data_IF_373824204039
#
_entry.id   IF_373824204039
#
_cell.length_a   1.000
_cell.length_b   1.000
_cell.length_c   1.000
_cell.angle_alpha   90.00
_cell.angle_beta   90.00
_cell.angle_gamma   90.00
#
_symmetry.space_group_name_H-M   'P 1'
#
loop_
_entity.id
_entity.type
_entity.pdbx_description
1 polymer ?
#
# COMPACT_ATOMS: atom_id res chain seq x y z
N UNK A 1 10.41 -1.46 3.67
CA UNK A 1 10.40 -0.89 2.24
C UNK A 1 11.42 -0.39 2.07
N UNK A 2 12.61 -0.19 2.11
CA UNK A 2 14.17 0.36 1.30
C UNK A 2 14.21 -1.27 0.81
N UNK A 3 14.54 -1.87 1.43
CA UNK A 3 14.69 -3.19 0.98
C UNK A 3 14.47 -3.71 -0.45
N UNK A 4 12.96 -3.84 -0.67
CA UNK A 4 11.80 -3.83 -1.30
C UNK A 4 12.63 -2.74 -2.69
N UNK A 5 12.71 -1.32 -2.32
CA UNK A 5 13.12 -0.84 -3.07
C UNK A 5 14.32 -1.27 -4.16
N UNK A 6 15.11 -1.08 -3.44
CA UNK A 6 16.69 -1.60 -3.46
C UNK A 6 17.12 -2.90 -4.27
N UNK A 7 15.75 -3.81 -4.00
CA UNK A 7 16.19 -5.06 -4.88
C UNK A 7 14.84 -4.77 -6.11
N UNK A 8 14.22 -4.58 -6.40
CA UNK A 8 13.41 -4.18 -7.27
C UNK A 8 14.03 -3.17 -8.51
N UNK A 9 14.76 -1.91 -7.53
CA UNK A 9 15.52 -1.07 -8.57
C UNK A 9 16.85 -1.85 -9.43
N UNK A 10 17.64 -2.77 -8.52
CA UNK A 10 18.50 -3.87 -9.11
C UNK A 10 18.23 -4.44 -10.25
N UNK A 11 17.07 -5.22 -9.75
CA UNK A 11 16.26 -5.78 -10.93
C UNK A 11 16.03 -4.89 -11.92
N UNK A 12 15.84 -3.97 -11.62
CA UNK A 12 15.19 -2.95 -13.46
C UNK A 12 16.63 -2.52 -14.01
N UNK A 13 17.57 -2.71 -13.69
CA UNK A 13 19.52 -2.53 -14.01
C UNK A 13 19.67 -3.38 -14.67
N UNK A 14 19.33 -4.75 -13.92
CA UNK A 14 19.81 -5.69 -14.42
C UNK A 14 19.18 -6.26 -15.64
N UNK A 15 17.85 -6.53 -15.72
CA UNK A 15 17.02 -7.09 -17.00
C UNK A 15 16.72 -5.86 -17.85
N UNK A 16 17.71 -6.03 -18.47
CA UNK A 16 18.12 -5.12 -19.97
C UNK A 16 16.96 -5.06 -20.86
N UNK A 17 16.17 -6.50 -21.09
CA UNK A 17 15.78 -6.73 -22.02
C UNK A 17 14.51 -7.72 -21.49
N UNK A 18 13.48 -7.47 -20.45
CA UNK A 18 12.30 -7.88 -20.40
C UNK A 18 11.57 -8.89 -20.90
N UNK A 19 11.46 -8.80 -22.04
CA UNK A 19 11.10 -9.96 -23.00
C UNK A 19 11.73 -10.92 -23.64
N UNK A 20 12.96 -11.01 -22.85
CA UNK A 20 13.31 -12.38 -22.90
C UNK A 20 12.95 -13.12 -21.62
N UNK A 21 12.50 -12.73 -20.84
CA UNK A 21 11.57 -13.93 -19.38
C UNK A 21 10.15 -14.42 -20.14
N UNK A 22 9.62 -13.64 -21.02
CA UNK A 22 8.61 -14.75 -21.89
C UNK A 22 8.53 -15.50 -22.05
N UNK A 23 7.45 -16.55 -21.58
CA UNK A 23 7.51 -18.14 -21.29
C UNK A 23 8.68 -18.68 -20.96
N UNK A 24 9.76 -17.75 -19.86
CA UNK A 24 10.37 -18.53 -19.20
C UNK A 24 9.83 -18.76 -17.65
N UNK A 25 9.93 -19.94 -17.19
CA UNK A 25 8.88 -20.26 -15.72
C UNK A 25 10.40 -20.30 -14.60
N UNK A 26 10.10 -19.92 -13.16
CA UNK A 26 11.26 -19.95 -12.23
C UNK A 26 11.32 -21.74 -11.92
N UNK A 27 12.52 -21.61 -12.04
CA UNK A 27 13.16 -23.41 -11.88
C UNK A 27 12.75 -23.07 -10.14
N UNK A 28 11.79 -24.48 -10.06
CA UNK A 28 11.44 -25.23 -8.95
C UNK A 28 12.56 -25.49 -7.85
N UNK A 29 13.14 -24.64 -7.27
CA UNK A 29 14.18 -25.30 -5.92
C UNK A 29 13.47 -25.81 -4.92
N UNK A 30 13.01 -27.13 -5.12
CA UNK A 30 13.27 -28.05 -4.07
C UNK A 30 12.24 -28.13 -3.42
N UNK A 31 10.82 -27.96 -2.92
CA UNK A 31 9.10 -28.05 -2.62
C UNK A 31 8.57 -28.06 -3.53
N UNK A 32 7.77 -29.29 -2.99
CA UNK A 32 6.58 -29.98 -3.87
C UNK A 32 5.82 -28.94 -4.11
N UNK A 33 5.18 -29.89 -5.40
CA UNK A 33 4.83 -28.43 -6.32
C UNK A 33 3.07 -27.97 -5.65
N UNK A 34 2.81 -26.86 -4.76
CA UNK A 34 1.74 -26.17 -4.71
C UNK A 34 1.34 -26.04 -6.19
N UNK A 35 0.53 -26.48 -6.79
CA UNK A 35 -0.10 -26.67 -7.62
C UNK A 35 -0.08 -25.05 -8.17
N UNK A 36 -0.12 -24.45 -9.37
CA UNK A 36 -0.76 -23.11 -9.72
C UNK A 36 0.45 -22.11 -9.68
N UNK A 37 1.59 -22.07 -10.72
CA UNK A 37 2.23 -20.77 -10.86
C UNK A 37 2.57 -20.94 -12.22
N UNK A 38 1.93 -20.98 -13.25
CA UNK A 38 2.40 -20.75 -14.75
C UNK A 38 2.70 -19.67 -15.43
N UNK A 39 2.82 -18.52 -14.19
CA UNK A 39 2.75 -17.24 -14.53
C UNK A 39 4.38 -17.46 -15.02
N UNK A 40 4.68 -16.60 -16.05
CA UNK A 40 6.12 -16.77 -16.52
C UNK A 40 7.06 -15.38 -15.89
N UNK A 41 8.39 -15.47 -16.35
CA UNK A 41 9.06 -14.55 -15.26
C UNK A 41 8.58 -12.81 -15.78
N UNK A 42 8.29 -12.63 -17.32
CA UNK A 42 8.06 -11.47 -17.28
C UNK A 42 6.48 -11.05 -17.06
N UNK A 43 5.52 -11.92 -16.74
CA UNK A 43 4.48 -11.63 -15.89
C UNK A 43 4.79 -11.15 -14.33
N UNK A 44 6.12 -11.77 -13.60
CA UNK A 44 6.37 -11.53 -12.43
C UNK A 44 7.13 -10.44 -12.38
N UNK A 45 7.91 -10.23 -13.35
CA UNK A 45 8.32 -8.96 -13.50
C UNK A 45 7.70 -7.82 -13.75
N UNK A 46 6.68 -7.99 -14.18
CA UNK A 46 5.22 -6.63 -14.05
C UNK A 46 5.07 -6.26 -13.28
N UNK A 47 4.69 -7.69 -12.63
CA UNK A 47 3.91 -7.37 -11.21
C UNK A 47 4.78 -6.55 -10.00
N UNK A 48 5.82 -7.11 -9.59
CA UNK A 48 6.88 -6.62 -8.93
C UNK A 48 7.23 -5.31 -9.30
N UNK A 49 7.03 -4.80 -10.72
CA UNK A 49 7.18 -3.39 -10.70
C UNK A 49 5.48 -2.29 -10.61
N UNK A 50 4.34 -3.10 -10.75
CA UNK A 50 3.37 -2.40 -10.67
C UNK A 50 3.22 -2.16 -9.23
N UNK A 51 3.81 -2.79 -8.22
CA UNK A 51 3.66 -3.14 -6.64
C UNK A 51 4.93 -1.82 -6.24
N UNK A 52 5.44 -1.68 -7.25
CA UNK A 52 6.82 -0.30 -6.49
C UNK A 52 6.09 0.83 -6.32
N UNK A 53 5.40 1.66 -7.27
CA UNK A 53 4.59 2.59 -7.03
C UNK A 53 3.18 2.86 -6.18
N UNK A 54 2.82 1.55 -5.82
CA UNK A 54 1.81 1.47 -4.72
C UNK A 54 2.57 1.40 -3.21
N UNK A 55 4.12 0.70 -2.93
CA UNK A 55 4.46 1.10 -2.19
C UNK A 55 5.47 2.55 -1.64
N UNK A 56 5.54 3.36 -2.92
CA UNK A 56 6.27 4.22 -2.92
C UNK A 56 5.05 5.40 -2.50
N UNK A 57 4.13 5.11 -3.05
CA UNK A 57 3.20 5.98 -3.02
C UNK A 57 2.05 5.93 -1.96
N UNK A 58 2.05 4.83 -1.24
CA UNK A 58 1.46 4.52 -0.13
C UNK A 58 1.20 4.94 1.20
N UNK A 59 1.40 6.43 0.81
CA UNK A 59 1.22 7.61 1.85
C UNK A 59 0.57 9.03 1.05
N UNK A 60 0.46 9.10 -0.07
CA UNK A 60 0.10 10.38 -1.07
C UNK A 60 -1.12 10.50 -1.48
N UNK A 61 -1.78 9.41 -2.41
CA UNK A 61 -3.24 9.54 -2.52
C UNK A 61 -3.81 8.19 -3.26
N UNK A 62 -5.00 7.29 -2.86
CA UNK A 62 -5.71 6.75 -3.51
C UNK A 62 -6.61 7.52 -3.68
N UNK A 63 -7.23 8.41 -3.84
CA UNK A 63 -8.52 9.06 -4.13
C UNK A 63 -8.90 9.11 -5.74
N UNK A 64 -8.16 9.06 -6.19
CA UNK A 64 -8.61 9.33 -7.84
C UNK A 64 -7.97 8.50 -9.08
N UNK A 65 -8.38 6.72 -9.41
CA UNK A 65 -8.05 6.09 -9.74
C UNK A 65 -9.48 5.24 -10.27
N UNK A 66 -10.31 5.67 -11.49
CA UNK A 66 -11.63 5.34 -11.69
C UNK A 66 -11.09 3.85 -12.14
N UNK A 67 -12.00 2.65 -12.13
CA UNK A 67 -11.85 1.54 -12.93
C UNK A 67 -11.59 1.88 -13.99
N UNK A 68 -10.51 1.09 -14.78
CA UNK A 68 -10.14 1.21 -16.29
C UNK A 68 -10.46 -0.12 -16.60
N UNK A 69 -11.35 -0.55 -17.51
CA UNK A 69 -11.52 -1.74 -17.98
C UNK A 69 -10.51 -2.48 -17.97
N UNK A 70 -10.17 -3.49 -17.17
CA UNK A 70 -9.55 -5.12 -17.48
C UNK A 70 -10.53 -6.13 -17.56
N UNK A 71 -11.01 -6.59 -18.46
CA UNK A 71 -11.63 -7.85 -18.63
C UNK A 71 -10.66 -8.70 -19.51
N UNK A 72 -9.98 -9.45 -18.19
CA UNK A 72 -9.07 -10.43 -18.38
C UNK A 72 -9.27 -11.41 -17.02
N UNK A 73 -10.07 -12.29 -17.82
CA UNK A 73 -10.40 -14.01 -17.14
C UNK A 73 -9.07 -14.36 -17.05
N UNK A 74 -7.63 -14.39 -15.79
CA UNK A 74 -6.80 -15.31 -16.17
C UNK A 74 -6.59 -15.13 -14.91
N UNK A 75 -6.89 -16.86 -14.30
CA UNK A 75 -5.75 -17.50 -13.41
C UNK A 75 -5.28 -16.76 -11.71
N UNK A 76 -5.98 -16.52 -10.96
CA UNK A 76 -5.53 -15.83 -9.77
C UNK A 76 -4.56 -17.12 -9.67
N UNK A 77 -3.50 -16.50 -10.08
CA UNK A 77 -2.30 -17.58 -8.88
C UNK A 77 -2.31 -16.14 -7.68
N UNK A 78 -1.82 -17.03 -6.92
CA UNK A 78 -1.10 -16.16 -5.69
C UNK A 78 -0.34 -14.88 -5.86
N UNK A 79 -0.26 -14.53 -6.50
CA UNK A 79 0.54 -13.33 -7.11
C UNK A 79 -0.10 -12.12 -7.63
N UNK A 80 -1.47 -12.18 -7.79
CA UNK A 80 -1.96 -10.89 -8.15
C UNK A 80 -3.21 -10.68 -6.64
N UNK A 81 -3.14 -11.28 -5.95
CA UNK A 81 -3.43 -11.49 -4.71
C UNK A 81 -2.28 -10.83 -3.48
N UNK A 82 -1.22 -10.96 -4.08
CA UNK A 82 -0.74 -10.05 -3.00
C UNK A 82 -0.79 -8.38 -3.40
N UNK A 83 -1.38 -7.68 -4.78
CA UNK A 83 -1.23 -6.79 -4.90
C UNK A 83 -2.70 -6.12 -4.07
N UNK A 84 -3.35 -7.01 -4.54
CA UNK A 84 -5.13 -6.65 -3.34
C UNK A 84 -4.35 -6.74 -1.83
N UNK A 85 -3.82 -7.87 -1.30
CA UNK A 85 -3.71 -7.79 0.12
C UNK A 85 -2.99 -6.54 0.26
N UNK A 86 -2.03 -6.13 -0.17
CA UNK A 86 -0.83 -5.01 0.07
C UNK A 86 -2.12 -3.77 -0.15
N UNK A 87 -2.74 -3.20 -0.93
CA UNK A 87 -3.70 -2.58 -0.85
C UNK A 87 -4.77 -2.83 0.42
N UNK A 88 -5.44 -3.35 0.52
CA UNK A 88 -5.95 -3.76 1.87
C UNK A 88 -5.45 -3.49 2.53
N UNK A 89 -3.91 -3.65 3.34
CA UNK A 89 -3.79 -3.38 4.29
C UNK A 89 -2.97 -1.90 4.19
N UNK A 90 -2.73 -1.28 3.01
CA UNK A 90 -2.48 0.63 3.06
C UNK A 90 -3.66 0.89 3.23
N UNK A 91 -5.06 0.87 2.93
CA UNK A 91 -5.66 1.31 3.14
C UNK A 91 -6.63 1.29 4.28
N UNK A 92 -6.33 0.00 5.09
CA UNK A 92 -6.89 -0.35 6.20
C UNK A 92 -5.59 1.22 7.38
N UNK A 93 -4.38 1.01 7.19
CA UNK A 93 -4.19 1.98 7.82
C UNK A 93 -4.09 3.34 7.92
N UNK A 94 -4.47 3.55 6.33
CA UNK A 94 -4.93 5.36 6.17
C UNK A 94 -6.00 5.21 7.12
N UNK A 95 -7.38 4.45 7.49
CA UNK A 95 -8.23 5.06 7.55
C UNK A 95 -7.70 5.06 9.01
N UNK A 96 -7.17 3.71 9.76
CA UNK A 96 -6.91 4.03 11.17
C UNK A 96 -5.93 5.21 11.62
N UNK A 97 -5.45 5.61 10.77
CA UNK A 97 -4.55 6.86 10.66
C UNK A 97 -5.35 8.45 10.77
N UNK A 98 -6.27 8.14 10.16
CA UNK A 98 -6.97 9.13 9.89
C UNK A 98 -8.42 9.20 11.33
N UNK A 99 -8.59 8.22 11.41
CA UNK A 99 -9.80 8.02 12.73
C UNK A 99 -8.76 8.88 14.08
N UNK A 100 -7.32 7.97 14.02
CA UNK A 100 -6.59 8.58 15.28
C UNK A 100 -6.54 10.42 15.06
N UNK A 101 -6.09 10.68 13.66
CA UNK A 101 -5.83 12.31 13.59
C UNK A 101 -7.00 12.78 14.17
N UNK A 102 -8.22 12.50 13.91
CA UNK A 102 -9.80 13.16 14.12
C UNK A 102 -9.87 13.01 15.48
N UNK A 103 -9.41 12.04 16.41
CA UNK A 103 -10.08 11.88 17.74
C UNK A 103 -8.77 13.10 18.35
N UNK A 104 -7.11 13.12 18.12
CA UNK A 104 -6.22 13.60 18.69
C UNK A 104 -6.63 15.49 18.24
N UNK A 105 -7.68 15.44 17.11
CA UNK A 105 -7.56 17.29 16.73
C UNK A 105 -9.20 17.36 17.84
N UNK A 106 -9.92 16.39 17.95
CA UNK A 106 -11.31 16.70 19.03
C UNK A 106 -10.62 16.40 20.55
N UNK A 107 -9.67 15.60 21.20
CA UNK A 107 -8.72 16.18 22.38
C UNK A 107 -8.42 17.63 22.47
N UNK A 108 -7.77 17.52 21.57
CA UNK A 108 -6.99 19.08 21.45
C UNK A 108 -7.98 20.33 21.49
N UNK A 109 -9.12 20.23 20.67
CA UNK A 109 -10.09 21.18 20.49
C UNK A 109 -11.04 21.33 22.28
N UNK A 110 -11.15 19.98 22.69
CA UNK A 110 -11.52 19.99 23.77
C UNK A 110 -10.93 20.34 24.89
N UNK A 111 -9.66 20.24 25.30
CA UNK A 111 -8.86 20.86 26.14
C UNK A 111 -8.76 22.61 26.18
N UNK A 112 -8.70 23.21 24.81
CA UNK A 112 -8.92 24.28 24.55
C UNK A 112 -9.87 25.15 25.01
N UNK A 113 -11.59 24.22 25.47
CA UNK A 113 -12.50 24.52 25.07
C UNK A 113 -12.58 24.81 26.85
N UNK A 114 -11.78 23.69 27.67
CA UNK A 114 -11.71 24.07 29.10
C UNK A 114 -10.89 24.95 29.58
N UNK A 115 -10.15 25.24 29.07
CA UNK A 115 -8.77 26.30 29.41
C UNK A 115 -9.53 27.64 29.32
N UNK A 116 -10.35 27.86 28.43
CA UNK A 116 -11.53 29.02 28.02
C UNK A 116 -12.10 28.88 28.81
N UNK A 117 -13.38 27.76 29.26
CA UNK A 117 -14.01 28.38 30.80
C UNK A 117 -13.98 28.22 32.08
N UNK A 118 -12.24 27.69 32.28
CA UNK A 118 -11.72 28.61 33.58
C UNK A 118 -11.63 29.89 33.45
N UNK A 119 -11.04 30.26 32.56
CA UNK A 119 -11.03 31.95 32.46
C UNK A 119 -12.12 32.73 33.10
N UNK A 120 -12.80 32.65 32.40
CA UNK A 120 -14.33 33.21 32.15
C UNK A 120 -14.76 32.79 33.48
N UNK A 121 -14.31 31.72 34.24
CA UNK A 121 -14.99 31.69 35.79
C UNK A 121 -14.42 32.61 36.43
N UNK A 122 -12.73 32.53 36.46
CA UNK A 122 -12.08 33.57 36.87
C UNK A 122 -12.58 35.04 37.40
N UNK A 123 -12.97 35.65 35.95
CA UNK A 123 -13.33 37.06 35.81
C UNK A 123 -14.89 37.84 36.06
N UNK A 124 -15.41 36.51 36.62
CA UNK A 124 -17.12 36.70 37.31
C UNK A 124 -16.77 36.46 38.62
N UNK A 125 -15.98 36.34 39.02
CA UNK A 125 -15.59 35.66 40.65
C UNK A 125 -15.37 37.15 41.36
N UNK A 126 -14.35 37.85 40.75
CA UNK A 126 -13.67 39.03 41.03
C UNK A 126 -14.96 40.44 40.94
N UNK A 127 -15.55 40.20 40.55
CA UNK A 127 -16.41 41.41 40.56
C UNK A 127 -17.63 41.53 41.61
#
# INVERSE_FOLDING_TARGET
MEQYFSATQKMEQEVMFPSLLRGVFPQQEGVAPAAGGHTDLYERYQLLKAIKPMVEKGLASVTDQSPTDADTAIDEGTDSNLEERLSHHVNGLQQVLTDLTKNTKALTRRYSQILEQINFSEDQSSS
#
